data_IF_881349162331
#
_entry.id   IF_881349162331
#
_cell.length_a   1.000
_cell.length_b   1.000
_cell.length_c   1.000
_cell.angle_alpha   90.00
_cell.angle_beta   90.00
_cell.angle_gamma   90.00
#
_symmetry.space_group_name_H-M   'P 1'
#
loop_
_entity.id
_entity.type
_entity.pdbx_description
1 polymer ?
#
# COMPACT_ATOMS: atom_id res chain seq x y z
N UNK A 1 24.13 -12.47 4.67
CA UNK A 1 22.95 -11.66 4.63
C UNK A 1 23.26 -10.73 3.65
N UNK A 2 22.27 -9.96 2.51
CA UNK A 2 22.61 -9.01 1.50
C UNK A 2 22.74 -7.50 2.21
N UNK A 3 22.32 -7.49 3.43
CA UNK A 3 22.00 -5.91 3.67
C UNK A 3 23.26 -5.64 5.19
N UNK A 4 22.90 -6.39 6.26
CA UNK A 4 23.59 -6.10 7.11
C UNK A 4 25.05 -6.74 7.54
N UNK A 5 25.23 -7.37 6.62
CA UNK A 5 26.61 -8.01 6.29
C UNK A 5 27.47 -7.13 5.26
N UNK A 6 26.81 -6.75 4.10
CA UNK A 6 27.33 -5.63 3.18
C UNK A 6 27.49 -4.17 3.44
N UNK A 7 28.63 -4.08 4.25
CA UNK A 7 29.31 -2.90 4.47
C UNK A 7 29.62 -1.86 3.36
N UNK A 8 29.91 -2.70 2.17
CA UNK A 8 30.03 -1.51 0.98
C UNK A 8 28.73 -0.85 0.28
N UNK A 9 27.25 -1.55 0.31
CA UNK A 9 26.32 -1.22 0.47
C UNK A 9 25.90 0.06 1.52
N UNK A 10 25.90 -0.36 3.02
CA UNK A 10 25.86 0.29 4.30
C UNK A 10 26.57 1.80 4.18
N UNK A 11 27.49 1.41 3.97
CA UNK A 11 28.81 2.89 3.48
C UNK A 11 28.45 3.95 2.21
N UNK A 12 27.83 2.68 1.34
CA UNK A 12 27.52 4.04 0.19
C UNK A 12 26.08 4.28 0.77
N UNK A 13 25.20 3.87 1.29
CA UNK A 13 24.33 4.36 1.60
C UNK A 13 24.16 5.88 2.33
N UNK A 14 25.04 5.53 3.20
CA UNK A 14 25.66 6.15 4.59
C UNK A 14 26.22 7.75 3.75
N UNK A 15 27.25 7.80 2.54
CA UNK A 15 27.45 8.55 2.05
C UNK A 15 26.39 9.83 1.45
N UNK A 16 25.13 9.05 0.38
CA UNK A 16 24.24 9.49 -0.30
C UNK A 16 23.10 9.71 0.99
N UNK A 17 22.58 9.41 1.71
CA UNK A 17 21.59 9.76 2.08
C UNK A 17 21.85 11.16 3.08
N UNK A 18 21.88 12.19 2.50
CA UNK A 18 22.26 13.09 3.65
C UNK A 18 20.90 13.95 4.08
N UNK A 19 20.96 15.25 5.26
CA UNK A 19 20.26 15.60 5.82
C UNK A 19 18.53 16.20 4.56
N UNK A 20 19.40 17.06 3.69
CA UNK A 20 18.53 17.44 2.42
C UNK A 20 18.16 16.40 0.95
N UNK A 21 18.32 15.44 1.07
CA UNK A 21 18.49 14.48 0.06
C UNK A 21 18.81 12.88 0.24
N UNK A 22 17.42 12.62 1.54
CA UNK A 22 17.04 11.63 2.24
C UNK A 22 17.13 10.28 1.29
N UNK A 23 17.91 9.53 1.42
CA UNK A 23 17.04 7.92 0.89
C UNK A 23 16.16 7.42 1.18
N UNK A 24 14.91 7.36 0.43
CA UNK A 24 13.90 6.09 0.73
C UNK A 24 14.11 4.73 0.37
N UNK A 25 13.65 3.99 0.93
CA UNK A 25 13.65 2.13 0.68
C UNK A 25 11.88 2.03 0.84
N UNK A 26 11.56 1.54 -0.18
CA UNK A 26 10.04 0.92 -0.34
C UNK A 26 10.11 -0.86 -0.15
N UNK A 27 9.86 -1.03 1.54
CA UNK A 27 9.90 -2.39 1.77
C UNK A 27 8.52 -2.88 1.70
N UNK A 28 8.53 -4.27 1.53
CA UNK A 28 6.99 -4.89 1.10
C UNK A 28 6.74 -6.45 1.60
N UNK A 29 6.37 -5.97 2.99
CA UNK A 29 6.11 -6.82 3.76
C UNK A 29 4.66 -6.85 4.18
N UNK A 30 4.05 -8.29 3.52
CA UNK A 30 2.72 -8.77 3.56
C UNK A 30 2.16 -9.39 4.65
N UNK A 31 2.90 -9.92 5.90
CA UNK A 31 2.54 -10.41 6.97
C UNK A 31 3.51 -10.45 7.97
N UNK A 32 2.90 -10.27 9.21
CA UNK A 32 3.68 -10.02 10.46
C UNK A 32 5.17 -11.05 10.52
N UNK A 33 4.86 -12.54 9.70
CA UNK A 33 5.76 -13.83 10.17
C UNK A 33 6.89 -12.99 9.48
N UNK A 34 7.07 -12.43 8.35
CA UNK A 34 8.03 -12.09 7.28
C UNK A 34 9.20 -11.01 8.32
N UNK A 35 8.52 -10.24 9.04
CA UNK A 35 9.01 -9.44 10.24
C UNK A 35 10.15 -10.81 10.85
N UNK A 36 10.58 -11.14 10.93
CA UNK A 36 11.72 -12.04 11.23
C UNK A 36 13.00 -11.20 11.84
N UNK A 37 13.76 -12.10 12.64
CA UNK A 37 14.98 -11.24 13.53
C UNK A 37 16.30 -10.87 12.32
N UNK A 38 16.52 -11.37 11.35
CA UNK A 38 17.09 -11.19 9.47
C UNK A 38 16.40 -9.66 9.25
N UNK A 39 15.30 -9.91 9.34
CA UNK A 39 14.29 -8.27 8.44
C UNK A 39 14.95 -7.15 10.03
N UNK A 40 14.63 -7.10 11.07
CA UNK A 40 14.51 -6.07 11.77
C UNK A 40 16.38 -5.68 11.72
N UNK A 41 17.36 -6.74 11.83
CA UNK A 41 18.17 -6.55 11.55
C UNK A 41 19.04 -5.55 10.79
N UNK A 42 18.14 -6.10 9.40
CA UNK A 42 18.33 -5.34 7.91
C UNK A 42 17.72 -3.93 7.50
N UNK A 43 16.37 -3.89 8.71
CA UNK A 43 16.16 -2.41 8.76
C UNK A 43 16.69 -1.43 9.98
N UNK A 44 17.15 -1.77 11.02
CA UNK A 44 17.85 -1.41 11.62
C UNK A 44 19.12 -0.82 11.14
N UNK A 45 20.16 -1.66 10.10
CA UNK A 45 20.73 -1.38 9.83
C UNK A 45 20.83 -0.49 8.51
N UNK A 46 20.12 -0.32 7.90
CA UNK A 46 19.38 0.84 6.58
C UNK A 46 19.19 2.12 7.74
N UNK A 47 18.42 2.02 8.84
CA UNK A 47 18.40 3.42 9.23
C UNK A 47 19.21 3.77 10.00
N UNK A 48 20.19 2.94 10.39
CA UNK A 48 21.30 3.65 10.60
C UNK A 48 22.46 4.33 9.26
N UNK A 49 22.12 3.75 8.53
CA UNK A 49 22.73 4.20 7.17
C UNK A 49 22.22 5.67 6.84
N UNK A 50 20.99 6.07 7.89
CA UNK A 50 20.51 7.35 7.41
C UNK A 50 19.28 7.44 6.24
N UNK A 51 19.17 5.75 6.00
CA UNK A 51 17.97 5.53 4.76
C UNK A 51 16.36 5.47 5.52
N UNK A 52 15.33 6.54 5.08
CA UNK A 52 13.62 6.19 5.53
C UNK A 52 13.80 4.82 4.84
N UNK A 53 12.74 3.93 5.68
CA UNK A 53 11.96 2.74 5.41
C UNK A 53 10.40 3.36 4.91
N UNK A 54 9.70 3.16 4.68
CA UNK A 54 8.33 3.02 4.17
C UNK A 54 7.91 1.28 3.36
N UNK A 55 6.69 1.18 4.01
CA UNK A 55 5.53 -0.13 3.52
C UNK A 55 5.08 0.00 2.31
N UNK A 56 4.81 -1.03 1.48
CA UNK A 56 3.45 -0.97 0.99
C UNK A 56 3.51 -2.37 0.70
N UNK A 57 2.24 -2.98 0.94
CA UNK A 57 1.27 -3.89 1.24
C UNK A 57 0.49 -4.21 0.44
N UNK A 58 -0.04 -5.32 -0.51
CA UNK A 58 -1.06 -5.25 -1.11
C UNK A 58 -1.99 -6.65 -0.12
N UNK A 59 -2.81 -6.15 -0.57
CA UNK A 59 -4.00 -6.72 0.63
C UNK A 59 -4.52 -8.19 -0.61
N UNK A 60 -4.18 -9.41 0.60
CA UNK A 60 -4.17 -10.61 -0.66
C UNK A 60 -5.18 -11.59 0.33
N UNK A 61 -6.03 -12.00 -0.21
CA UNK A 61 -6.75 -13.15 -0.07
C UNK A 61 -6.07 -14.20 0.46
N UNK A 62 -6.57 -15.19 1.88
CA UNK A 62 -5.97 -16.00 2.14
C UNK A 62 -4.53 -15.75 3.02
N UNK A 63 -3.85 -14.62 2.84
CA UNK A 63 -2.42 -14.54 3.24
C UNK A 63 -2.82 -13.19 4.14
N UNK A 64 -2.91 -12.24 4.28
CA UNK A 64 -3.34 -11.04 4.95
C UNK A 64 -4.83 -9.90 5.08
N UNK A 65 -5.86 -10.95 4.24
CA UNK A 65 -7.25 -10.36 4.56
C UNK A 65 -7.60 -10.56 5.56
N UNK A 66 -7.29 -10.61 7.07
CA UNK A 66 -7.97 -10.83 8.62
C UNK A 66 -7.76 -9.09 8.98
N UNK A 67 -8.59 -8.23 9.50
CA UNK A 67 -8.05 -6.96 10.49
C UNK A 67 -6.96 -7.17 11.14
N UNK A 68 -7.14 -8.62 12.24
CA UNK A 68 -5.94 -8.91 13.29
C UNK A 68 -4.67 -9.18 12.63
N UNK A 69 -4.30 -9.89 11.08
CA UNK A 69 -3.25 -9.77 11.07
C UNK A 69 -2.35 -8.36 10.41
N UNK A 70 -3.27 -7.66 9.79
CA UNK A 70 -3.01 -6.21 8.74
C UNK A 70 -2.75 -5.51 10.19
N UNK A 71 -3.76 -5.15 11.51
CA UNK A 71 -3.27 -4.25 12.81
C UNK A 71 -2.02 -5.09 13.42
N UNK A 72 -1.11 -6.16 13.55
CA UNK A 72 -0.61 -6.25 13.90
C UNK A 72 0.73 -6.42 12.77
N UNK A 73 0.46 -6.32 11.20
CA UNK A 73 1.46 -5.61 10.68
C UNK A 73 2.07 -4.60 10.63
N UNK A 74 0.72 -3.85 11.14
CA UNK A 74 0.65 -2.39 11.03
C UNK A 74 2.06 -1.60 12.56
N UNK A 75 1.61 -2.39 13.17
CA UNK A 75 2.25 -2.02 14.79
C UNK A 75 3.74 -2.84 14.38
N UNK A 76 3.77 -3.96 14.20
CA UNK A 76 4.95 -4.09 14.02
C UNK A 76 6.09 -3.43 13.22
N UNK A 77 5.68 -3.04 12.31
CA UNK A 77 6.27 -1.80 11.56
C UNK A 77 6.45 -0.41 12.18
N UNK A 78 5.38 0.00 12.87
CA UNK A 78 5.62 1.00 13.09
C UNK A 78 6.79 1.17 14.16
N UNK A 79 6.52 0.14 15.15
CA UNK A 79 7.69 0.05 16.30
C UNK A 79 9.39 -0.70 15.41
N UNK A 80 9.21 -1.00 14.44
CA UNK A 80 10.29 -0.76 13.66
C UNK A 80 10.59 0.31 12.94
N UNK A 81 10.41 1.34 13.37
CA UNK A 81 10.30 2.72 12.41
C UNK A 81 9.75 2.33 10.84
N UNK A 82 9.55 1.72 10.64
CA UNK A 82 8.85 1.08 8.97
C UNK A 82 7.52 2.60 8.84
N UNK A 83 7.50 3.02 8.21
CA UNK A 83 6.38 3.99 8.13
C UNK A 83 5.74 2.95 7.34
N UNK A 84 4.26 2.82 7.57
CA UNK A 84 2.86 2.41 6.71
C UNK A 84 2.74 3.15 5.87
N UNK A 85 2.70 2.86 4.40
CA UNK A 85 2.69 3.92 3.35
C UNK A 85 1.17 3.39 2.60
N UNK A 86 1.16 2.21 1.72
CA UNK A 86 0.24 1.96 1.10
C UNK A 86 -0.22 0.51 1.16
N UNK A 87 -1.76 0.27 1.53
CA UNK A 87 -2.26 -0.65 1.24
C UNK A 87 -2.79 -0.84 -0.37
N UNK A 88 -2.31 -1.55 -1.03
CA UNK A 88 -2.66 -2.07 -2.22
C UNK A 88 -3.97 -2.89 -2.51
N UNK A 89 -5.23 -2.84 -3.67
CA UNK A 89 -5.89 -3.23 -3.93
C UNK A 89 -4.92 -3.99 -5.00
N UNK A 90 -5.54 -5.35 -4.53
CA UNK A 90 -4.54 -6.53 -5.97
C UNK A 90 -4.93 -6.72 -7.08
N UNK A 91 -3.94 -6.59 -7.90
CA UNK A 91 -5.03 -6.67 -9.23
C UNK A 91 -4.74 -7.83 -9.93
N UNK A 92 -6.33 -8.09 -10.61
CA UNK A 92 -6.76 -9.11 -10.95
C UNK A 92 -5.88 -9.26 -12.40
N UNK A 93 -4.85 -10.32 -11.94
CA UNK A 93 -3.84 -10.47 -13.27
C UNK A 93 -4.00 -12.03 -13.32
N UNK A 94 -3.48 -12.45 -14.45
CA UNK A 94 -3.44 -14.09 -14.85
C UNK A 94 -2.64 -14.38 -13.59
N UNK A 95 -2.49 -15.30 -13.16
CA UNK A 95 -1.60 -15.97 -11.94
C UNK A 95 -1.71 -15.24 -10.58
N UNK A 96 -2.82 -14.74 -10.20
CA UNK A 96 -2.96 -14.06 -8.41
C UNK A 96 -4.40 -13.86 -8.70
N UNK A 97 -5.73 -14.40 -9.67
CA UNK A 97 -6.26 -13.85 -9.11
C UNK A 97 -7.43 -14.83 -8.31
N UNK A 98 -6.51 -15.69 -8.05
CA UNK A 98 -7.30 -16.33 -6.46
C UNK A 98 -6.71 -15.24 -4.84
N UNK A 99 -5.86 -14.53 -5.45
CA UNK A 99 -5.26 -13.60 -3.94
C UNK A 99 -6.05 -12.42 -3.78
N UNK A 100 -7.03 -12.25 -4.98
CA UNK A 100 -7.46 -11.01 -4.82
C UNK A 100 -9.11 -10.75 -4.46
N UNK A 101 -9.59 -9.73 -3.86
CA UNK A 101 -10.85 -9.24 -3.06
C UNK A 101 -11.11 -8.46 -3.72
N UNK A 102 -12.87 -8.49 -3.07
CA UNK A 102 -13.58 -7.45 -3.69
C UNK A 102 -13.41 -5.82 -3.03
N UNK A 103 -13.54 -4.77 -3.75
CA UNK A 103 -13.39 -3.46 -3.11
C UNK A 103 -14.26 -3.70 -1.80
N UNK A 104 -15.05 -4.26 -1.14
CA UNK A 104 -16.18 -3.92 -0.44
C UNK A 104 -15.58 -5.19 1.18
N UNK A 105 -14.87 -6.20 0.28
CA UNK A 105 -13.61 -7.35 1.45
C UNK A 105 -13.14 -6.28 1.89
N UNK A 106 -12.25 -5.78 1.04
CA UNK A 106 -10.10 -5.26 1.18
C UNK A 106 -10.40 -4.32 2.11
N UNK A 107 -11.67 -3.31 1.87
CA UNK A 107 -11.87 -1.73 2.55
C UNK A 107 -12.38 -2.56 3.68
N UNK A 108 -13.57 -3.25 4.42
CA UNK A 108 -14.05 -3.74 5.56
C UNK A 108 -12.70 -4.29 6.33
N UNK A 109 -12.18 -5.16 5.96
CA UNK A 109 -10.91 -5.38 6.26
C UNK A 109 -10.02 -4.51 7.07
N UNK A 110 -9.65 -3.40 6.03
CA UNK A 110 -8.48 -2.15 6.25
C UNK A 110 -9.07 -1.87 7.57
N UNK A 111 -10.39 -1.44 7.42
CA UNK A 111 -10.83 -0.32 8.69
C UNK A 111 -10.67 -0.97 9.70
N UNK A 112 -11.29 -2.05 9.89
CA UNK A 112 -11.07 -3.01 11.37
C UNK A 112 -9.92 -3.40 11.61
N UNK A 113 -9.06 -3.00 11.15
CA UNK A 113 -7.42 -2.89 11.15
C UNK A 113 -7.17 -1.95 11.70
N UNK A 114 -7.44 -0.76 10.80
CA UNK A 114 -7.27 0.53 11.38
C UNK A 114 -7.63 0.67 12.65
N UNK A 115 -8.83 0.64 13.13
CA UNK A 115 -9.84 0.54 14.40
C UNK A 115 -8.39 0.03 15.44
N UNK A 116 -7.72 -1.24 14.88
CA UNK A 116 -7.35 -1.88 16.57
C UNK A 116 -5.52 -1.69 16.58
N UNK A 117 -5.07 -0.57 15.71
CA UNK A 117 -3.59 -0.51 15.84
C UNK A 117 -3.89 1.29 16.21
N UNK A 118 -2.36 1.46 16.69
CA UNK A 118 -2.30 3.02 16.93
C UNK A 118 -2.11 3.98 15.86
N UNK A 119 -2.65 5.31 16.45
CA UNK A 119 -2.50 6.11 15.25
C UNK A 119 -1.02 6.77 14.04
N UNK A 120 -0.22 6.03 14.73
CA UNK A 120 1.34 5.37 13.85
C UNK A 120 0.46 4.73 12.56
N UNK A 121 0.12 3.49 12.89
CA UNK A 121 -0.36 2.40 12.26
C UNK A 121 -1.16 3.03 11.07
N UNK A 122 -2.28 3.98 11.52
CA UNK A 122 -3.23 4.88 11.06
C UNK A 122 -3.07 5.51 9.77
N UNK A 123 -1.99 6.08 9.20
CA UNK A 123 -1.38 6.42 8.45
C UNK A 123 -1.82 5.73 6.83
N UNK A 124 -1.70 4.45 6.95
CA UNK A 124 -1.77 3.99 5.67
C UNK A 124 -3.19 4.16 4.96
N UNK A 125 -2.35 4.78 3.35
CA UNK A 125 -3.20 4.73 2.40
C UNK A 125 -4.00 3.67 1.65
N UNK A 126 -5.16 3.98 1.34
CA UNK A 126 -5.57 2.45 0.60
C UNK A 126 -6.06 2.54 -0.83
N UNK A 127 -5.07 2.37 -1.68
CA UNK A 127 -4.65 2.51 -3.42
C UNK A 127 -4.95 1.53 -3.96
N UNK A 128 -5.02 1.85 -5.35
CA UNK A 128 -4.58 1.11 -6.60
C UNK A 128 -3.81 1.33 -7.54
N UNK A 129 -2.90 1.01 -8.24
CA UNK A 129 -2.16 1.50 -9.13
C UNK A 129 -2.23 1.56 -10.53
N UNK A 130 -3.29 2.00 -11.21
CA UNK A 130 -4.45 1.87 -12.89
C UNK A 130 -3.81 2.51 -13.77
N UNK A 131 -4.34 1.86 -14.58
CA UNK A 131 -3.51 2.66 -16.41
C UNK A 131 -3.29 3.88 -16.47
N UNK A 132 -4.70 4.30 -15.89
CA UNK A 132 -5.16 5.90 -15.49
C UNK A 132 -4.19 6.92 -14.76
N UNK A 133 -3.57 5.95 -14.12
CA UNK A 133 -3.02 6.83 -12.51
C UNK A 133 -3.53 5.85 -11.39
N UNK A 134 -2.78 6.85 -10.03
CA UNK A 134 -3.34 5.85 -8.64
C UNK A 134 -4.07 6.58 -8.72
N UNK A 135 -4.63 5.83 -7.90
CA UNK A 135 -6.83 6.30 -7.58
C UNK A 135 -5.88 5.30 -6.14
N UNK A 136 -6.52 6.55 -4.95
CA UNK A 136 -7.05 6.22 -3.62
C UNK A 136 -8.35 6.28 -3.61
N UNK A 137 -8.56 4.80 -2.55
CA UNK A 137 -10.29 4.17 -2.41
C UNK A 137 -10.20 4.78 -0.99
N UNK A 138 -11.04 5.86 -0.47
CA UNK A 138 -11.26 6.68 -0.16
C UNK A 138 -12.78 5.90 1.41
N UNK A 139 -13.50 5.46 0.54
CA UNK A 139 -14.75 5.03 1.41
C UNK A 139 -15.33 4.48 0.55
N UNK A 140 -15.66 3.31 0.79
CA UNK A 140 -16.97 2.47 0.54
C UNK A 140 -17.95 2.55 1.20
N UNK A 141 -19.47 2.56 1.19
CA UNK A 141 -20.81 3.05 2.07
C UNK A 141 -21.70 2.74 0.98
N UNK A 142 -22.57 1.96 1.81
CA UNK A 142 -23.64 1.19 1.23
C UNK A 142 -23.16 0.41 -0.54
N UNK A 143 -23.88 1.16 -1.42
CA UNK A 143 -24.00 0.55 -2.87
C UNK A 143 -22.19 1.29 -3.40
N UNK A 144 -22.01 2.56 -2.99
CA UNK A 144 -21.23 3.32 -3.39
C UNK A 144 -19.48 2.94 -3.28
N UNK A 145 -18.76 3.30 -4.10
CA UNK A 145 -17.03 3.18 -3.64
C UNK A 145 -16.54 5.41 -4.27
N UNK A 146 -16.28 5.46 -3.33
CA UNK A 146 -15.72 7.36 -3.27
C UNK A 146 -14.06 6.73 -3.51
N UNK A 147 -13.54 7.48 -4.34
CA UNK A 147 -12.23 7.40 -5.22
C UNK A 147 -11.56 8.98 -5.21
N UNK A 148 -9.99 8.83 -5.68
CA UNK A 148 -9.44 10.02 -6.12
C UNK A 148 -8.13 9.52 -6.68
N UNK A 149 -8.10 10.32 -7.30
CA UNK A 149 -6.82 10.56 -8.14
C UNK A 149 -5.41 11.25 -7.18
N UNK A 150 -4.59 10.00 -6.56
CA UNK A 150 -3.56 10.44 -6.27
C UNK A 150 -2.27 11.43 -7.60
N UNK A 151 -2.66 10.37 -8.29
CA UNK A 151 -1.22 10.64 -9.54
C UNK A 151 -2.67 10.54 -10.86
N UNK A 152 -2.43 11.02 -11.46
CA UNK A 152 -3.10 10.89 -13.15
C UNK A 152 -2.40 11.10 -14.50
N UNK A 153 -2.59 10.48 -15.52
CA UNK A 153 -1.58 9.93 -16.51
C UNK A 153 -2.69 11.44 -17.41
N UNK A 154 -4.17 11.58 -17.13
CA UNK A 154 -4.08 12.84 -17.56
C UNK A 154 -4.21 13.96 -16.42
N UNK A 155 -3.16 14.72 -16.95
CA UNK A 155 -3.25 16.27 -15.54
C UNK A 155 -4.02 16.75 -15.03
N UNK A 156 -5.44 17.13 -15.75
CA UNK A 156 -6.87 17.16 -15.50
C UNK A 156 -7.35 16.77 -14.33
N UNK A 157 -6.97 15.20 -14.38
CA UNK A 157 -7.47 14.29 -13.30
C UNK A 157 -6.75 14.43 -12.02
N UNK A 158 -5.78 15.21 -11.69
CA UNK A 158 -5.25 15.13 -10.81
C UNK A 158 -5.96 15.38 -9.05
N UNK A 159 -5.72 14.86 -8.46
CA UNK A 159 -6.52 15.34 -7.52
C UNK A 159 -8.10 14.93 -7.66
N UNK A 160 -8.58 14.61 -8.58
CA UNK A 160 -10.38 14.37 -9.12
C UNK A 160 -10.54 13.41 -8.12
N UNK A 161 -12.16 13.71 -7.50
CA UNK A 161 -12.81 12.63 -7.10
C UNK A 161 -13.55 12.36 -7.62
N UNK A 162 -14.26 11.12 -7.45
CA UNK A 162 -15.12 10.35 -8.59
C UNK A 162 -16.03 9.65 -7.30
N UNK A 163 -17.45 9.12 -7.64
CA UNK A 163 -18.45 8.42 -7.18
C UNK A 163 -18.72 7.06 -8.35
N UNK A 164 -18.92 6.32 -7.96
CA UNK A 164 -19.87 5.48 -8.92
C UNK A 164 -20.29 4.34 -7.84
N UNK A 165 -21.24 3.58 -8.10
CA UNK A 165 -21.72 2.54 -7.93
C UNK A 165 -21.00 0.78 -8.00
N UNK A 166 -21.34 0.67 -6.99
CA UNK A 166 -20.30 -0.51 -6.44
C UNK A 166 -20.66 -1.62 -6.68
N UNK A 167 -20.75 -2.63 -7.77
CA UNK A 167 -21.09 -3.88 -7.70
C UNK A 167 -20.58 -4.80 -6.77
N UNK A 168 -21.33 -5.81 -6.37
CA UNK A 168 -20.81 -6.80 -4.84
C UNK A 168 -19.92 -7.17 -5.72
N UNK A 169 -19.24 -7.55 -6.81
CA UNK A 169 -17.92 -8.27 -6.52
C UNK A 169 -17.01 -7.74 -7.86
N UNK A 170 -17.19 -6.56 -7.74
CA UNK A 170 -15.93 -5.85 -7.93
C UNK A 170 -15.44 -5.18 -7.33
N UNK A 171 -13.89 -5.89 -8.11
CA UNK A 171 -12.58 -5.48 -7.70
C UNK A 171 -11.12 -4.70 -8.46
N UNK A 172 -12.03 -4.40 -9.47
CA UNK A 172 -10.81 -3.21 -10.13
C UNK A 172 -11.65 -2.25 -10.87
N UNK A 173 -11.13 -1.43 -10.83
CA UNK A 173 -11.48 -0.01 -11.26
C UNK A 173 -12.42 0.35 -12.78
N UNK A 174 -12.19 -1.15 -13.73
CA UNK A 174 -12.95 -1.13 -14.40
C UNK A 174 -14.49 -1.84 -14.42
N UNK A 175 -14.41 -2.41 -13.24
CA UNK A 175 -15.44 -3.34 -13.18
C UNK A 175 -16.71 -2.39 -12.45
N UNK A 176 -16.21 -1.00 -12.56
CA UNK A 176 -16.89 0.02 -11.51
C UNK A 176 -18.14 0.79 -13.07
N UNK A 177 -19.24 0.64 -13.01
CA UNK A 177 -20.17 1.24 -14.11
C UNK A 177 -19.89 2.72 -14.12
N UNK A 178 -20.14 3.44 -15.26
CA UNK A 178 -19.15 4.71 -16.14
C UNK A 178 -18.01 4.73 -15.73
N UNK A 179 -17.37 4.15 -15.15
CA UNK A 179 -15.81 4.15 -15.35
C UNK A 179 -14.98 4.30 -16.78
N UNK A 180 -16.01 3.63 -17.82
CA UNK A 180 -15.17 3.73 -19.10
C UNK A 180 -14.92 5.07 -19.85
N UNK A 181 -15.87 6.09 -19.38
CA UNK A 181 -15.87 7.15 -19.84
C UNK A 181 -14.28 8.47 -19.44
N UNK A 182 -13.90 7.71 -18.04
CA UNK A 182 -12.57 8.09 -17.73
C UNK A 182 -11.14 7.83 -18.49
N UNK A 183 -11.77 5.97 -18.89
CA UNK A 183 -10.39 5.39 -19.77
C UNK A 183 -10.47 6.08 -20.87
N UNK A 184 -11.79 6.43 -22.07
CA UNK A 184 -11.35 7.37 -23.00
C UNK A 184 -11.16 8.76 -23.07
N UNK A 185 -11.00 9.09 -21.78
CA UNK A 185 -10.87 10.25 -21.62
C UNK A 185 -9.90 10.97 -21.43
N UNK A 186 -8.47 9.71 -20.92
CA UNK A 186 -7.42 10.00 -20.97
C UNK A 186 -6.06 9.67 -22.36
N UNK A 187 -6.79 9.04 -23.52
CA UNK A 187 -6.07 9.27 -24.93
C UNK A 187 -6.33 10.33 -25.16
#
# INVERSE_FOLDING_TARGET
>A
MRIYEDKELLDTLSEYSLGDSRIHVMAHFNHPRELTDQSYRAIDALQRAGVILVNQTPVLKGINDDPEILAELLDKLSWAGVTPYYFFQNRPVAGNADFVLTFREAYEVIEQAKARTSGLGKRIRYAMSHSTGKIEILAVEGNKIYLKYHQARNPDFYGKFMVFDLPENASWFDDLPGSEKILTAGD
#
